data_IF_788732649296
#
_entry.id   IF_788732649296
#
_cell.length_a   1.000
_cell.length_b   1.000
_cell.length_c   1.000
_cell.angle_alpha   90.00
_cell.angle_beta   90.00
_cell.angle_gamma   90.00
#
_symmetry.space_group_name_H-M   'P 1'
#
loop_
_entity.id
_entity.type
_entity.pdbx_description
1 polymer ?
#
# COMPACT_ATOMS: atom_id res chain seq x y z
N UNK A 1 -18.51 8.63 4.06
CA UNK A 1 -16.84 9.12 3.52
C UNK A 1 -16.08 8.30 4.20
N UNK A 2 -16.01 7.30 4.48
CA UNK A 2 -14.94 6.07 4.57
C UNK A 2 -14.67 5.09 3.94
N UNK A 3 -15.45 5.34 2.36
CA UNK A 3 -15.43 4.34 1.27
C UNK A 3 -14.18 5.24 0.60
N UNK A 4 -14.25 6.59 0.69
CA UNK A 4 -12.69 7.20 -0.01
C UNK A 4 -11.74 7.28 0.45
N UNK A 5 -11.59 7.34 1.55
CA UNK A 5 -10.10 6.82 2.29
C UNK A 5 -9.63 5.38 2.33
N UNK A 6 -10.54 4.18 1.85
CA UNK A 6 -10.36 3.02 1.45
C UNK A 6 -9.33 2.67 0.34
N UNK A 7 -9.03 3.51 0.06
CA UNK A 7 -8.13 3.64 -1.49
C UNK A 7 -8.46 3.79 -2.82
N UNK A 8 -7.80 4.91 -3.31
CA UNK A 8 -8.31 5.07 -4.38
C UNK A 8 -8.12 4.15 -5.50
N UNK A 9 -6.87 3.56 -5.13
CA UNK A 9 -6.74 2.25 -6.30
C UNK A 9 -8.26 0.80 -6.03
N UNK A 10 -8.49 1.23 -4.93
CA UNK A 10 -9.94 -0.18 -4.88
C UNK A 10 -11.17 0.75 -5.83
N UNK A 11 -11.38 1.72 -5.98
CA UNK A 11 -12.23 2.71 -7.11
C UNK A 11 -12.03 2.60 -8.22
N UNK A 12 -11.04 2.65 -8.81
CA UNK A 12 -10.50 2.78 -10.17
C UNK A 12 -10.09 1.07 -10.34
N UNK A 13 -9.99 -0.32 -10.03
CA UNK A 13 -10.05 -1.17 -9.70
C UNK A 13 -11.35 -1.84 -10.33
N UNK A 14 -12.17 -1.26 -9.62
CA UNK A 14 -13.84 -2.06 -9.88
C UNK A 14 -14.29 -1.01 -10.92
N UNK A 15 -13.88 -0.23 -11.74
CA UNK A 15 -13.77 0.09 -12.75
C UNK A 15 -13.68 -0.72 -14.19
N UNK A 16 -12.90 -1.27 -13.90
CA UNK A 16 -12.34 -2.53 -14.59
C UNK A 16 -11.82 -2.41 -16.02
N UNK A 17 -11.10 -1.11 -16.22
CA UNK A 17 -10.46 -0.84 -17.39
C UNK A 17 -9.65 0.32 -17.26
N UNK A 18 -9.18 0.16 -15.89
CA UNK A 18 -8.25 0.77 -15.43
C UNK A 18 -7.06 0.07 -14.85
N UNK A 19 -5.62 0.28 -15.66
CA UNK A 19 -4.49 -0.34 -14.82
C UNK A 19 -4.10 0.54 -13.71
N UNK A 20 -4.16 -0.58 -12.70
CA UNK A 20 -3.76 0.16 -11.17
C UNK A 20 -2.61 -0.35 -10.80
N UNK A 21 -1.53 0.92 -9.99
CA UNK A 21 -0.21 0.23 -9.16
C UNK A 21 -0.57 1.05 -7.59
N UNK A 22 -0.21 -0.24 -6.91
CA UNK A 22 0.65 0.77 -5.97
C UNK A 22 2.15 -0.07 -5.77
N UNK A 23 2.56 0.83 -5.13
CA UNK A 23 4.18 0.89 -4.93
C UNK A 23 4.63 1.61 -3.73
N UNK A 24 6.04 0.92 -3.40
CA UNK A 24 6.65 2.30 -2.49
C UNK A 24 8.27 1.73 -3.35
N UNK A 25 9.01 2.43 -3.72
CA UNK A 25 10.29 2.34 -4.05
C UNK A 25 11.22 2.31 -3.25
N UNK A 26 11.29 2.62 -2.03
CA UNK A 26 12.33 2.16 -1.53
C UNK A 26 12.38 0.72 -0.29
N UNK A 27 11.09 0.29 -0.59
CA UNK A 27 10.25 -1.23 -0.35
C UNK A 27 11.11 -2.75 -1.68
N UNK A 28 11.13 -2.23 -2.78
CA UNK A 28 11.15 -2.93 -4.39
C UNK A 28 11.18 -1.91 -4.94
N UNK A 29 12.26 -2.05 -5.73
CA UNK A 29 12.89 -1.02 -7.17
C UNK A 29 12.32 -2.09 -8.22
N UNK A 30 12.42 -3.23 -7.87
CA UNK A 30 11.77 -3.93 -9.33
C UNK A 30 10.49 -3.76 -8.96
N UNK A 31 10.11 -3.79 -8.41
CA UNK A 31 8.15 -3.65 -8.71
C UNK A 31 7.79 -2.31 -8.91
N UNK A 32 8.47 -1.53 -8.74
CA UNK A 32 8.33 -0.38 -8.96
C UNK A 32 8.77 0.47 -10.14
N UNK A 33 9.30 -0.13 -10.79
CA UNK A 33 9.94 -0.25 -12.45
C UNK A 33 9.28 -0.79 -13.24
N UNK A 34 8.53 -2.02 -12.97
CA UNK A 34 7.84 -2.88 -13.47
C UNK A 34 6.71 -2.25 -13.64
N UNK A 35 6.07 -1.79 -12.12
CA UNK A 35 4.39 -0.75 -12.17
C UNK A 35 4.91 0.19 -12.71
N UNK A 36 5.35 0.86 -13.63
CA UNK A 36 5.81 2.18 -13.98
C UNK A 36 5.89 1.45 -15.58
N UNK A 37 6.86 0.73 -16.21
CA UNK A 37 6.69 0.11 -17.08
C UNK A 37 5.14 -0.45 -17.82
N UNK A 38 4.59 -1.32 -17.24
CA UNK A 38 3.31 -1.49 -17.27
C UNK A 38 2.03 -0.69 -17.14
N UNK A 39 2.15 0.36 -16.81
CA UNK A 39 1.55 1.54 -16.66
C UNK A 39 1.84 2.14 -17.96
N UNK A 40 3.12 2.12 -18.57
CA UNK A 40 3.05 2.99 -19.84
C UNK A 40 3.03 1.92 -21.38
N UNK A 41 2.91 0.71 -20.37
CA UNK A 41 2.59 0.12 -21.96
C UNK A 41 0.95 -0.48 -21.88
N UNK A 42 0.09 -0.01 -20.86
CA UNK A 42 -1.11 -0.59 -20.81
C UNK A 42 -2.02 0.75 -21.89
N UNK A 43 -2.78 0.02 -23.19
CA UNK A 43 -3.65 0.45 -23.61
C UNK A 43 -4.90 1.43 -23.45
N UNK A 44 -4.74 2.16 -22.17
CA UNK A 44 -5.77 2.89 -21.27
C UNK A 44 -5.45 3.68 -20.27
N UNK A 45 -5.93 4.41 -19.22
CA UNK A 45 -5.87 4.85 -18.52
C UNK A 45 -5.03 4.52 -17.12
N UNK A 46 -3.89 4.80 -16.87
CA UNK A 46 -3.12 4.51 -15.89
C UNK A 46 -3.07 5.18 -14.12
N UNK A 47 -3.26 4.38 -13.19
CA UNK A 47 -3.35 5.05 -12.24
C UNK A 47 -1.99 4.27 -11.19
N UNK A 48 -1.03 5.15 -10.99
CA UNK A 48 -0.06 4.74 -10.06
C UNK A 48 0.40 5.47 -8.40
N UNK A 49 -0.31 4.92 -7.55
CA UNK A 49 -0.17 5.20 -6.19
C UNK A 49 1.28 4.78 -5.59
N UNK A 50 2.24 6.46 -5.24
CA UNK A 50 3.18 5.93 -4.82
C UNK A 50 3.07 6.09 -3.53
N UNK A 51 4.07 5.51 -2.18
CA UNK A 51 4.38 6.10 -1.13
C UNK A 51 4.97 6.58 -0.64
N UNK A 52 5.27 7.81 -0.39
CA UNK A 52 6.69 8.63 -0.19
C UNK A 52 5.96 9.32 1.14
N UNK A 53 7.42 9.35 2.08
CA UNK A 53 7.07 10.26 3.58
C UNK A 53 6.82 11.73 3.20
N UNK A 54 6.58 12.19 4.07
CA UNK A 54 5.90 13.89 3.80
C UNK A 54 6.99 14.20 4.60
N UNK A 55 7.70 15.45 3.65
CA UNK A 55 9.14 16.55 4.66
C UNK A 55 8.06 17.17 5.68
N UNK A 56 6.69 17.62 5.42
CA UNK A 56 6.37 18.46 6.27
C UNK A 56 5.87 18.11 7.39
N UNK A 57 5.49 16.51 7.23
CA UNK A 57 5.14 15.68 8.91
C UNK A 57 6.70 15.08 9.34
N UNK A 58 7.36 14.82 9.07
CA UNK A 58 8.76 14.10 9.34
C UNK A 58 8.69 12.95 9.63
N UNK A 59 10.26 12.09 9.27
CA UNK A 59 10.58 11.00 10.12
C UNK A 59 10.90 11.27 11.32
N UNK A 60 11.10 10.79 12.32
CA UNK A 60 11.92 10.79 13.58
C UNK A 60 13.41 10.95 13.68
N UNK A 61 13.78 9.67 12.23
CA UNK A 61 15.14 9.52 12.09
C UNK A 61 15.89 10.28 10.87
N UNK A 62 15.14 11.55 10.78
CA UNK A 62 15.35 12.83 9.43
C UNK A 62 14.91 12.02 8.05
N UNK A 63 14.69 12.83 7.20
CA UNK A 63 14.24 12.46 5.81
C UNK A 63 15.19 11.94 4.49
N UNK A 64 16.34 11.84 5.08
CA UNK A 64 17.11 11.18 4.29
C UNK A 64 17.39 9.53 4.23
N UNK A 65 16.05 9.12 5.54
CA UNK A 65 15.96 7.39 5.73
C UNK A 65 14.91 7.61 5.23
N UNK A 66 14.21 8.12 4.32
CA UNK A 66 12.87 8.78 3.81
C UNK A 66 12.51 7.32 2.87
N UNK A 67 13.35 6.27 2.21
CA UNK A 67 13.72 5.11 1.63
C UNK A 67 13.32 3.97 2.66
N UNK A 68 13.78 3.63 3.56
CA UNK A 68 14.43 2.71 4.37
C UNK A 68 12.58 2.69 5.35
N UNK A 69 12.25 4.09 5.20
CA UNK A 69 10.77 4.53 6.56
C UNK A 69 9.95 3.86 5.70
N UNK A 70 10.07 3.87 3.72
CA UNK A 70 8.77 3.34 2.60
C UNK A 70 8.82 1.99 3.03
N UNK A 71 10.49 1.11 3.30
CA UNK A 71 10.48 -0.07 3.40
C UNK A 71 9.77 -0.64 4.81
N UNK A 72 10.22 -0.65 5.85
CA UNK A 72 9.40 -0.42 7.24
C UNK A 72 7.64 -0.37 7.01
N UNK A 73 7.14 0.86 6.45
CA UNK A 73 5.89 0.83 6.18
C UNK A 73 5.34 -0.44 5.69
N UNK A 74 6.23 -1.35 4.55
CA UNK A 74 5.44 -2.43 3.73
C UNK A 74 5.95 -3.34 4.40
N UNK A 75 6.94 -3.78 5.25
CA UNK A 75 7.41 -4.88 6.34
C UNK A 75 6.22 -4.97 7.51
N UNK A 76 5.88 -3.59 7.89
CA UNK A 76 4.76 -3.24 9.11
C UNK A 76 3.24 -3.76 8.56
N UNK A 77 3.26 -3.86 6.87
CA UNK A 77 1.38 -3.80 6.90
C UNK A 77 0.99 -2.67 7.06
N UNK A 78 1.51 -1.44 6.94
CA UNK A 78 0.82 -0.07 6.74
C UNK A 78 0.97 0.26 5.26
N UNK A 79 1.30 -0.20 4.16
CA UNK A 79 1.34 -0.04 3.26
C UNK A 79 1.66 -1.31 2.40
N UNK A 80 0.69 -1.58 0.97
CA UNK A 80 0.96 -2.67 0.40
C UNK A 80 1.56 -2.45 -1.08
N UNK A 81 2.04 -3.16 -1.37
CA UNK A 81 2.43 -3.06 -2.97
C UNK A 81 1.86 -4.51 -3.58
N UNK A 82 1.63 -3.30 -5.04
CA UNK A 82 0.35 -4.30 -6.00
C UNK A 82 0.30 -4.04 -7.31
N UNK A 83 -0.24 -4.75 -8.14
CA UNK A 83 -0.66 -4.31 -9.53
C UNK A 83 -1.94 -5.02 -10.24
N UNK A 84 -2.95 -4.25 -10.95
CA UNK A 84 -3.56 -4.66 -11.95
C UNK A 84 -3.37 -4.37 -12.79
N UNK A 85 -3.64 -5.43 -13.54
CA UNK A 85 -4.22 -5.02 -15.13
C UNK A 85 -5.16 -5.94 -15.67
N UNK A 86 -6.36 -4.68 -16.12
CA UNK A 86 -7.22 -5.84 -16.68
C UNK A 86 -7.48 -6.50 -17.87
N UNK A 87 -6.30 -6.06 -18.74
CA UNK A 87 -6.14 -6.78 -20.13
C UNK A 87 -5.86 -7.64 -19.65
N UNK A 88 -5.19 -8.23 -18.87
CA UNK A 88 -4.96 -9.64 -18.55
C UNK A 88 -6.13 -10.86 -18.33
N UNK A 89 -6.61 -9.93 -17.95
CA UNK A 89 -8.59 -11.06 -18.57
C UNK A 89 -9.05 -11.37 -19.58
N UNK A 90 -8.71 -10.64 -20.21
CA UNK A 90 -9.10 -11.27 -21.93
C UNK A 90 -8.04 -12.23 -22.03
N UNK A 91 -7.08 -11.96 -21.60
CA UNK A 91 -5.75 -13.46 -22.00
C UNK A 91 -6.01 -14.63 -21.02
N UNK A 92 -6.95 -14.60 -20.23
CA UNK A 92 -7.28 -15.72 -19.42
C UNK A 92 -5.98 -15.43 -17.92
N UNK A 93 -5.58 -14.46 -17.90
CA UNK A 93 -3.85 -14.46 -16.97
C UNK A 93 -4.76 -13.69 -15.71
N UNK A 94 -4.15 -13.74 -14.27
CA UNK A 94 -4.38 -13.31 -13.08
C UNK A 94 -3.99 -11.94 -13.24
N UNK A 95 -5.35 -11.08 -13.24
CA UNK A 95 -5.18 -9.44 -13.46
C UNK A 95 -5.03 -9.07 -12.51
N UNK A 96 -4.85 -9.09 -10.95
CA UNK A 96 -4.26 -8.60 -9.93
C UNK A 96 -3.07 -9.41 -9.45
N UNK A 97 -1.50 -8.82 -8.78
CA UNK A 97 -1.05 -9.60 -8.44
C UNK A 97 -0.32 -8.81 -7.19
N UNK A 98 -0.03 -9.20 -5.79
CA UNK A 98 -0.23 -8.48 -4.68
C UNK A 98 1.68 -8.84 -4.30
N UNK A 99 2.18 -7.63 -4.58
CA UNK A 99 3.52 -8.09 -4.72
C UNK A 99 4.39 -7.67 -3.15
N UNK A 100 3.55 -7.18 -2.44
CA UNK A 100 4.01 -7.41 -0.69
C UNK A 100 3.88 -8.94 -0.57
N UNK A 101 5.12 -9.34 0.38
CA UNK A 101 5.16 -10.07 1.59
C UNK A 101 3.99 -9.92 2.23
N UNK A 102 3.70 -11.02 3.43
CA UNK A 102 3.15 -11.07 4.33
C UNK A 102 3.60 -10.22 5.21
N UNK A 103 3.41 -9.01 6.04
CA UNK A 103 3.82 -8.17 7.19
C UNK A 103 4.62 -9.09 8.00
N UNK A 104 5.62 -8.64 8.36
CA UNK A 104 6.33 -9.18 9.38
C UNK A 104 7.41 -8.01 10.55
N UNK A 105 6.92 -7.01 9.94
CA UNK A 105 7.44 -5.88 10.97
C UNK A 105 6.33 -5.65 12.06
N UNK A 106 7.09 -4.53 13.41
CA UNK A 106 6.18 -4.11 14.22
C UNK A 106 5.38 -3.11 13.89
N UNK A 107 3.97 -2.65 13.50
CA UNK A 107 3.17 -1.94 12.88
C UNK A 107 3.13 -0.48 14.04
N UNK A 108 3.48 -1.01 15.48
CA UNK A 108 3.51 0.05 16.38
C UNK A 108 4.75 0.93 16.33
N UNK A 109 6.29 -0.11 16.39
CA UNK A 109 6.88 0.74 15.69
C UNK A 109 7.31 1.87 14.85
N UNK A 110 6.63 0.81 13.66
CA UNK A 110 6.50 1.59 12.34
C UNK A 110 5.91 3.38 12.71
N UNK A 111 4.58 3.17 13.87
CA UNK A 111 4.04 4.18 13.81
C UNK A 111 4.45 5.28 14.97
N UNK A 112 5.44 4.82 15.40
CA UNK A 112 6.40 5.82 16.35
C UNK A 112 7.37 6.27 16.02
N UNK A 113 8.04 5.61 14.75
CA UNK A 113 8.41 6.36 13.79
C UNK A 113 8.19 7.56 13.10
N UNK A 114 7.24 7.97 12.99
CA UNK A 114 6.28 8.73 12.49
C UNK A 114 6.24 9.91 13.01
N UNK A 115 6.57 10.89 12.51
CA UNK A 115 6.55 11.61 13.79
C UNK A 115 5.40 12.36 13.92
N UNK A 116 4.00 12.37 13.30
CA UNK A 116 2.88 12.67 13.30
C UNK A 116 1.93 11.54 14.17
N UNK A 117 2.13 10.87 14.32
CA UNK A 117 1.48 9.64 15.20
C UNK A 117 2.39 9.54 16.42
N UNK A 118 3.81 10.01 16.63
CA UNK A 118 4.67 9.94 17.74
C UNK A 118 4.00 11.20 18.18
N UNK A 119 3.49 11.98 17.98
CA UNK A 119 3.13 13.43 18.48
C UNK A 119 1.84 13.19 19.50
N UNK A 120 0.82 12.52 18.93
CA UNK A 120 -0.48 11.88 19.19
C UNK A 120 -0.19 11.14 20.44
N UNK A 121 0.77 10.55 20.59
CA UNK A 121 1.03 9.67 21.89
C UNK A 121 1.78 10.55 22.76
N UNK A 122 2.13 10.78 22.96
CA UNK A 122 2.83 12.63 23.68
C UNK A 122 1.45 13.37 24.25
N UNK A 123 0.76 13.85 23.39
CA UNK A 123 0.10 14.93 23.80
C UNK A 123 -1.53 13.65 24.72
N UNK A 124 -1.91 12.54 23.93
CA UNK A 124 -2.90 11.96 24.34
C UNK A 124 -2.54 9.91 24.21
N UNK A 125 -1.96 9.79 25.12
CA UNK A 125 -0.95 8.59 25.49
C UNK A 125 -2.28 7.70 25.06
N UNK A 126 -3.26 7.41 25.73
CA UNK A 126 -4.77 6.71 25.91
C UNK A 126 -5.40 6.58 24.73
N UNK A 127 -5.74 7.83 24.28
CA UNK A 127 -6.26 7.85 23.07
C UNK A 127 -5.36 7.50 21.82
N UNK A 128 -3.92 7.58 21.81
CA UNK A 128 -3.10 6.98 21.12
C UNK A 128 -3.13 5.44 20.87
N UNK A 129 -3.17 4.83 22.18
CA UNK A 129 -3.08 3.59 22.26
C UNK A 129 -3.87 2.72 21.37
N UNK A 130 -5.23 3.17 21.92
CA UNK A 130 -6.72 2.91 21.23
C UNK A 130 -6.67 3.06 19.83
N UNK A 131 -6.24 3.96 19.32
CA UNK A 131 -6.39 4.12 18.21
C UNK A 131 -5.21 3.34 17.08
N UNK A 132 -3.90 3.14 17.39
CA UNK A 132 -2.88 2.29 16.95
C UNK A 132 -3.48 1.26 17.02
N UNK A 133 -4.48 0.53 17.98
CA UNK A 133 -4.61 -1.05 18.09
C UNK A 133 -5.52 -1.48 16.99
N UNK A 134 -6.22 -0.44 17.04
CA UNK A 134 -7.71 -0.17 15.59
C UNK A 134 -7.23 -0.35 14.38
N UNK A 135 -5.99 0.50 14.44
CA UNK A 135 -5.28 0.81 13.27
C UNK A 135 -4.47 -0.07 12.62
N UNK A 136 -4.07 -0.74 13.55
CA UNK A 136 -3.24 -2.09 13.42
C UNK A 136 -4.11 -3.59 13.05
N UNK A 137 -5.53 -3.75 13.56
CA UNK A 137 -6.33 -4.12 12.71
C UNK A 137 -6.65 -4.12 11.49
N UNK A 138 -7.24 -2.81 11.46
CA UNK A 138 -7.24 -2.44 10.27
C UNK A 138 -6.59 -2.65 8.92
N UNK A 139 -5.32 -2.43 9.33
CA UNK A 139 -4.63 -3.13 8.40
C UNK A 139 -4.21 -4.69 7.94
N UNK A 140 -4.60 -5.41 9.06
CA UNK A 140 -4.46 -6.71 9.02
C UNK A 140 -5.79 -7.33 8.32
N UNK A 141 -6.90 -6.93 8.39
CA UNK A 141 -7.87 -6.78 7.30
C UNK A 141 -7.98 -6.64 6.38
N UNK A 142 -6.88 -5.37 5.46
CA UNK A 142 -6.48 -5.05 4.28
C UNK A 142 -6.14 -5.49 3.73
N UNK A 143 -5.01 -6.76 4.59
CA UNK A 143 -4.28 -7.59 3.82
C UNK A 143 -4.68 -8.68 3.33
N UNK A 144 -5.62 -9.09 4.34
CA UNK A 144 -6.24 -10.35 4.28
C UNK A 144 -7.71 -10.03 2.62
N UNK A 145 -8.14 -8.65 2.84
CA UNK A 145 -8.99 -8.39 1.40
C UNK A 145 -8.03 -8.64 0.21
N UNK A 146 -6.63 -8.26 0.22
CA UNK A 146 -6.07 -7.93 -0.87
C UNK A 146 -5.36 -9.44 -1.11
N UNK A 147 -5.22 -10.28 -0.47
CA UNK A 147 -5.30 -11.95 -0.49
C UNK A 147 -6.21 -12.25 -1.22
N UNK A 148 -7.72 -11.94 -0.45
CA UNK A 148 -8.84 -12.06 -1.17
C UNK A 148 -8.77 -11.92 -2.71
N UNK A 149 -8.38 -10.86 -3.08
CA UNK A 149 -8.54 -10.31 -4.28
C UNK A 149 -7.52 -11.14 -5.59
N UNK A 150 -6.81 -11.67 -4.98
CA UNK A 150 -5.46 -12.46 -5.78
C UNK A 150 -6.57 -14.03 -6.34
N UNK A 151 -7.69 -14.83 -5.37
CA UNK A 151 -8.87 -15.53 -5.80
C UNK A 151 -9.65 -14.94 -6.83
N UNK A 152 -10.45 -13.89 -6.59
CA UNK A 152 -11.04 -13.22 -7.06
C UNK A 152 -10.49 -12.94 -8.40
N UNK A 153 -9.20 -12.20 -8.76
CA UNK A 153 -8.92 -11.81 -10.10
C UNK A 153 -7.96 -12.88 -10.62
N UNK A 154 -7.79 -13.68 -10.34
CA UNK A 154 -7.04 -14.98 -10.51
C UNK A 154 -7.40 -15.22 -12.03
N UNK A 155 -6.15 -15.72 -12.87
CA UNK A 155 -6.64 -16.52 -14.28
C UNK A 155 -7.36 -18.05 -14.09
N UNK A 156 -7.71 -18.35 -14.94
CA UNK A 156 -8.25 -19.13 -14.94
C UNK A 156 -7.55 -20.37 -15.13
N UNK A 157 -7.52 -21.50 -14.67
CA UNK A 157 -6.16 -23.03 -14.32
C UNK A 157 -6.65 -23.68 -15.32
#
# INVERSE_FOLDING_TARGET
>A
DCLLSRGLGDVYKRQGYVYVAQIAMGADYNQCVKAIAEAEAYPGPSLVIAYAPCINHGIKVGMSKAQTEEKLAVEAGYWHTFRYNPALKAEGKAAFSLDSKAPTGDYKAFLNGEVRYNALARFNPERAEELFAKSEETAKERYEYLNKLITLYGGEN
#
